data_IF_289162084617
#
_entry.id   IF_289162084617
#
_cell.length_a   1.000
_cell.length_b   1.000
_cell.length_c   1.000
_cell.angle_alpha   90.00
_cell.angle_beta   90.00
_cell.angle_gamma   90.00
#
_symmetry.space_group_name_H-M   'P 1'
#
loop_
_entity.id
_entity.type
_entity.pdbx_description
1 polymer ?
#
# COMPACT_ATOMS: atom_id res chain seq x y z
N UNK A 1 21.45 13.75 -23.54
CA UNK A 1 20.71 12.34 -24.30
C UNK A 1 21.35 11.46 -24.58
N UNK A 2 21.27 10.07 -24.15
CA UNK A 2 22.15 9.06 -24.80
C UNK A 2 21.26 8.12 -25.89
N UNK A 3 22.20 8.01 -26.92
CA UNK A 3 21.75 7.41 -28.01
C UNK A 3 21.29 5.93 -27.57
N UNK A 4 20.95 5.63 -26.65
CA UNK A 4 20.68 4.21 -26.31
C UNK A 4 19.26 3.98 -25.19
N UNK A 5 19.00 5.60 -24.95
CA UNK A 5 17.81 5.65 -24.15
C UNK A 5 16.36 5.76 -24.28
N UNK A 6 16.03 4.21 -24.42
CA UNK A 6 14.77 3.70 -24.84
C UNK A 6 13.53 4.78 -24.44
N UNK A 7 12.41 4.57 -25.33
CA UNK A 7 11.07 5.74 -24.62
C UNK A 7 10.40 5.11 -23.07
N UNK A 8 11.05 3.93 -22.45
CA UNK A 8 11.43 3.58 -20.98
C UNK A 8 11.88 4.50 -20.26
N UNK A 9 13.26 5.56 -20.50
CA UNK A 9 13.75 6.04 -19.78
C UNK A 9 13.52 7.08 -19.59
N UNK A 10 11.96 7.89 -20.44
CA UNK A 10 11.34 9.08 -20.45
C UNK A 10 10.52 9.40 -19.15
N UNK A 11 9.97 8.30 -18.64
CA UNK A 11 9.03 8.27 -18.20
C UNK A 11 8.24 7.05 -18.13
N UNK A 12 7.51 7.00 -16.63
CA UNK A 12 6.86 6.11 -17.08
C UNK A 12 5.22 6.64 -16.75
N UNK A 13 3.91 6.73 -17.22
CA UNK A 13 2.79 7.24 -16.60
C UNK A 13 1.67 6.39 -16.12
N UNK A 14 1.61 7.13 -15.07
CA UNK A 14 0.64 6.42 -13.85
C UNK A 14 -1.19 7.55 -14.45
N UNK A 15 -2.01 6.67 -14.76
CA UNK A 15 -3.18 6.98 -14.91
C UNK A 15 -3.67 7.04 -13.24
N UNK A 16 -4.47 8.41 -12.93
CA UNK A 16 -4.97 8.51 -11.20
C UNK A 16 -6.06 7.81 -10.76
N UNK A 17 -6.57 7.30 -11.90
CA UNK A 17 -7.42 6.03 -11.43
C UNK A 17 -7.09 4.89 -12.06
N UNK A 18 -6.38 3.93 -11.19
CA UNK A 18 -6.16 2.90 -11.37
C UNK A 18 -6.93 1.48 -11.59
N UNK A 19 -7.46 1.08 -13.08
CA UNK A 19 -8.06 -0.26 -12.91
C UNK A 19 -7.55 -0.90 -14.07
N UNK A 20 -8.09 -1.85 -14.07
CA UNK A 20 -7.47 -3.34 -15.53
C UNK A 20 -8.30 -2.35 -16.36
N UNK A 21 -7.91 -1.57 -17.63
CA UNK A 21 -8.16 -1.24 -18.87
C UNK A 21 -7.96 -2.47 -20.32
N UNK A 22 -9.16 -2.44 -20.80
CA UNK A 22 -9.34 -2.79 -21.95
C UNK A 22 -8.33 -2.55 -23.09
N UNK A 23 -8.70 -1.15 -23.33
CA UNK A 23 -8.01 -0.22 -23.62
C UNK A 23 -7.28 1.11 -23.53
N UNK A 24 -6.16 1.91 -24.14
CA UNK A 24 -5.44 3.24 -23.83
C UNK A 24 -6.66 4.42 -23.24
N UNK A 25 -6.61 4.50 -21.88
CA UNK A 25 -7.40 5.68 -21.60
C UNK A 25 -7.74 7.04 -22.25
N UNK A 26 -8.75 7.55 -22.54
CA UNK A 26 -8.37 9.27 -22.72
C UNK A 26 -8.43 10.03 -21.61
N UNK A 27 -7.01 10.78 -21.30
CA UNK A 27 -6.72 11.26 -20.51
C UNK A 27 -7.48 12.60 -21.01
N UNK A 28 -7.94 12.92 -19.02
CA UNK A 28 -8.38 14.22 -19.15
C UNK A 28 -7.78 15.35 -18.06
N UNK A 29 -7.99 16.25 -18.06
CA UNK A 29 -7.70 17.49 -16.81
C UNK A 29 -6.48 16.35 -15.72
N UNK A 30 -5.80 16.84 -15.25
CA UNK A 30 -5.09 16.04 -13.69
C UNK A 30 -5.71 14.47 -13.90
N UNK A 31 -5.46 13.89 -14.83
CA UNK A 31 -5.57 12.40 -15.27
C UNK A 31 -4.23 11.62 -15.17
N UNK A 32 -2.77 12.15 -14.85
CA UNK A 32 -1.58 11.87 -15.25
C UNK A 32 -0.31 11.81 -14.33
N UNK A 33 0.00 10.94 -13.58
CA UNK A 33 1.54 11.09 -12.84
C UNK A 33 2.18 10.64 -13.62
N UNK A 34 3.55 11.43 -13.81
CA UNK A 34 4.78 10.97 -14.66
C UNK A 34 5.71 10.82 -13.78
N UNK A 35 6.48 9.49 -13.56
CA UNK A 35 7.32 9.39 -12.98
C UNK A 35 8.75 9.01 -13.55
N UNK A 36 9.65 9.64 -13.71
CA UNK A 36 11.05 9.29 -14.64
C UNK A 36 12.13 9.94 -13.81
N UNK A 37 13.55 9.64 -14.37
CA UNK A 37 14.69 10.10 -13.87
C UNK A 37 15.30 11.37 -14.05
N UNK A 38 15.96 12.62 -13.10
CA UNK A 38 16.67 13.61 -13.52
C UNK A 38 15.68 14.55 -14.23
N UNK A 39 14.43 14.79 -13.69
CA UNK A 39 13.77 16.01 -13.81
C UNK A 39 14.33 16.99 -12.59
N UNK A 40 14.35 18.21 -13.36
CA UNK A 40 14.28 19.09 -12.60
C UNK A 40 12.98 19.77 -12.26
N UNK A 41 13.04 20.09 -10.54
CA UNK A 41 11.81 20.88 -10.16
C UNK A 41 11.19 22.10 -11.29
N UNK A 42 12.07 22.86 -12.30
CA UNK A 42 11.52 23.52 -12.73
C UNK A 42 10.59 22.96 -14.03
N UNK A 43 11.32 22.00 -14.31
CA UNK A 43 10.56 21.24 -15.64
C UNK A 43 9.59 20.52 -15.22
N UNK A 44 9.68 20.13 -14.12
CA UNK A 44 8.20 19.68 -13.62
C UNK A 44 7.32 20.24 -13.20
N UNK A 45 7.53 21.93 -12.69
CA UNK A 45 6.38 23.11 -12.29
C UNK A 45 5.83 23.22 -13.91
N UNK A 46 6.79 22.91 -14.82
CA UNK A 46 6.28 24.05 -16.06
C UNK A 46 5.69 22.26 -16.70
N UNK A 47 5.74 21.46 -16.55
CA UNK A 47 4.94 20.40 -16.90
C UNK A 47 3.30 20.25 -16.46
N UNK A 48 3.44 20.38 -15.07
CA UNK A 48 1.87 20.45 -14.23
C UNK A 48 1.53 21.60 -14.58
N UNK A 49 1.77 22.61 -14.97
CA UNK A 49 1.10 24.14 -14.82
C UNK A 49 1.24 24.21 -16.69
N UNK A 50 1.54 23.67 -17.61
CA UNK A 50 1.36 23.69 -19.14
C UNK A 50 0.38 22.74 -19.81
N UNK A 51 0.47 21.52 -19.47
CA UNK A 51 0.13 20.36 -19.70
C UNK A 51 -1.23 19.84 -18.82
N UNK A 52 -2.29 19.78 -19.00
CA UNK A 52 -3.74 20.02 -18.30
C UNK A 52 -3.99 18.93 -17.54
N UNK A 53 -3.14 17.60 -18.72
CA UNK A 53 -3.48 16.47 -18.19
C UNK A 53 -2.67 15.53 -17.21
N UNK A 54 -1.44 16.77 -16.67
CA UNK A 54 -0.39 16.52 -15.92
C UNK A 54 -0.86 16.94 -14.67
N UNK A 55 -1.11 15.85 -13.43
CA UNK A 55 -1.74 15.93 -11.82
C UNK A 55 -0.58 16.41 -11.27
N UNK A 56 0.97 15.56 -11.60
CA UNK A 56 1.91 15.40 -10.98
C UNK A 56 3.19 15.12 -11.41
N UNK A 57 4.02 15.08 -11.06
CA UNK A 57 5.35 14.62 -11.43
C UNK A 57 6.22 14.30 -10.51
N UNK A 58 6.90 12.93 -10.23
CA UNK A 58 8.14 12.20 -9.57
C UNK A 58 8.94 12.00 -9.93
N UNK A 59 10.62 12.56 -9.64
CA UNK A 59 11.41 11.77 -9.64
C UNK A 59 12.06 10.59 -9.07
N UNK A 60 12.25 9.29 -9.69
CA UNK A 60 12.27 8.18 -9.50
C UNK A 60 13.79 8.37 -8.63
N UNK A 61 14.27 7.46 -7.57
CA UNK A 61 15.57 7.36 -7.13
C UNK A 61 15.81 5.89 -6.43
N UNK A 62 14.72 4.87 -7.11
CA UNK A 62 14.70 3.85 -7.12
C UNK A 62 13.11 3.04 -5.98
N UNK A 63 13.20 2.06 -5.69
CA UNK A 63 11.67 1.58 -4.87
C UNK A 63 11.86 2.19 -3.25
N UNK A 64 10.65 2.80 -3.56
CA UNK A 64 10.46 3.40 -2.22
C UNK A 64 10.14 2.54 -0.90
N UNK A 65 10.54 2.77 0.14
CA UNK A 65 10.03 1.85 1.77
C UNK A 65 11.08 1.24 2.29
N UNK A 66 11.16 0.47 3.29
CA UNK A 66 11.80 0.22 3.95
C UNK A 66 12.07 -1.53 3.56
N UNK A 67 13.25 -1.64 2.80
CA UNK A 67 13.42 -3.30 2.56
C UNK A 67 13.72 -3.90 3.77
N UNK A 68 14.85 -3.04 4.70
CA UNK A 68 15.11 -3.89 5.42
C UNK A 68 15.39 -2.69 7.07
N UNK A 69 15.43 -3.11 8.31
CA UNK A 69 15.14 -1.93 9.60
C UNK A 69 16.55 -1.41 9.42
N UNK A 70 17.62 -1.61 8.85
CA UNK A 70 18.96 -1.25 9.47
C UNK A 70 19.41 -0.51 7.99
N UNK A 71 18.42 -0.79 7.02
CA UNK A 71 18.79 -0.07 5.88
C UNK A 71 17.88 1.76 5.81
N UNK A 72 18.96 2.56 5.09
CA UNK A 72 18.02 4.01 5.19
C UNK A 72 16.69 3.70 4.08
N UNK A 73 15.62 4.26 4.63
CA UNK A 73 14.19 4.12 3.65
C UNK A 73 14.50 4.46 2.58
N UNK A 74 14.12 4.20 1.39
CA UNK A 74 14.04 4.65 -0.07
C UNK A 74 13.05 5.96 -0.38
N UNK A 75 13.40 7.02 -1.19
CA UNK A 75 12.12 7.30 -1.00
C UNK A 75 12.31 8.00 -2.79
N UNK A 76 11.28 8.05 -3.39
CA UNK A 76 11.30 9.40 -4.86
C UNK A 76 10.20 10.20 -4.23
N UNK A 77 11.16 11.40 -5.22
CA UNK A 77 10.25 13.13 -4.73
C UNK A 77 9.25 13.54 -5.66
N UNK A 78 8.47 13.97 -4.80
CA UNK A 78 7.71 14.81 -5.38
C UNK A 78 7.80 15.79 -6.18
N UNK A 79 8.00 16.50 -7.16
CA UNK A 79 8.30 17.71 -7.38
C UNK A 79 7.87 18.39 -8.32
N UNK A 80 6.65 18.45 -8.62
CA UNK A 80 5.30 19.26 -8.38
C UNK A 80 3.70 18.76 -8.57
N UNK A 81 2.73 19.33 -8.12
CA UNK A 81 1.59 18.90 -8.25
C UNK A 81 1.00 18.21 -7.01
N UNK A 82 0.27 16.66 -7.73
CA UNK A 82 -0.10 15.92 -6.80
C UNK A 82 -0.03 14.32 -7.20
N UNK A 83 0.70 13.74 -6.08
CA UNK A 83 0.95 12.05 -6.56
C UNK A 83 0.05 10.98 -6.00
N UNK A 84 -1.14 11.82 -5.63
CA UNK A 84 -2.04 10.95 -4.95
C UNK A 84 -2.96 10.04 -6.07
N UNK A 85 -3.01 8.70 -5.91
CA UNK A 85 -3.55 7.51 -7.16
C UNK A 85 -4.56 7.20 -6.31
N UNK A 86 -5.71 6.80 -7.08
CA UNK A 86 -6.45 5.83 -6.77
C UNK A 86 -7.12 4.88 -7.09
N UNK A 87 -6.42 3.69 -6.36
CA UNK A 87 -6.60 2.31 -6.87
C UNK A 87 -8.09 1.27 -7.14
N UNK A 88 -8.55 1.29 -7.53
CA UNK A 88 -9.75 0.61 -7.41
C UNK A 88 -9.35 -1.21 -7.63
N UNK A 89 -9.86 -2.23 -6.75
CA UNK A 89 -9.06 -3.16 -6.34
C UNK A 89 -10.33 -3.91 -6.20
N UNK A 90 -10.68 -5.02 -7.40
CA UNK A 90 -11.45 -5.89 -7.63
C UNK A 90 -11.78 -7.40 -6.99
N UNK A 91 -12.39 -8.05 -6.49
CA UNK A 91 -12.10 -9.73 -5.86
C UNK A 91 -13.55 -10.12 -6.07
N UNK A 92 -13.75 -11.26 -5.51
CA UNK A 92 -14.71 -12.22 -5.21
C UNK A 92 -15.50 -11.82 -4.25
N UNK A 93 -14.74 -10.79 -3.31
CA UNK A 93 -15.37 -10.53 -1.78
C UNK A 93 -15.83 -8.98 -1.97
N UNK A 94 -15.78 -8.39 -3.41
CA UNK A 94 -16.53 -6.97 -3.67
C UNK A 94 -15.35 -6.35 -4.12
N UNK A 95 -14.92 -4.79 -4.14
CA UNK A 95 -14.51 -3.65 -4.55
C UNK A 95 -14.19 -2.94 -3.71
N UNK A 96 -12.70 -2.30 -3.56
CA UNK A 96 -12.38 -1.10 -2.66
C UNK A 96 -11.91 -0.09 -3.66
N UNK A 97 -11.60 0.90 -3.07
CA UNK A 97 -10.75 1.91 -3.63
C UNK A 97 -9.66 2.12 -2.59
N UNK A 98 -8.64 2.24 -3.17
CA UNK A 98 -7.11 2.42 -2.12
C UNK A 98 -6.33 3.49 -2.82
N UNK A 99 -5.76 4.55 -1.77
CA UNK A 99 -5.64 5.68 -2.30
C UNK A 99 -4.14 5.54 -1.44
N UNK A 100 -3.11 6.11 -2.91
CA UNK A 100 -1.98 5.58 -2.52
C UNK A 100 -0.86 7.39 -3.13
N UNK A 101 0.22 7.55 -2.06
CA UNK A 101 1.40 8.67 -2.92
C UNK A 101 1.99 8.01 -3.44
N UNK A 102 1.84 7.57 -4.54
CA UNK A 102 3.30 7.02 -5.67
C UNK A 102 4.52 7.06 -5.37
N UNK A 103 4.96 8.59 -4.68
CA UNK A 103 6.48 9.10 -4.96
C UNK A 103 6.85 7.92 -3.12
N UNK A 104 5.77 7.85 -2.35
CA UNK A 104 6.30 7.26 -1.12
C UNK A 104 6.10 5.90 -0.86
N UNK A 105 5.38 5.08 -2.07
CA UNK A 105 4.92 3.75 -1.66
C UNK A 105 5.63 2.87 -3.11
N UNK A 106 5.37 1.54 -2.62
CA UNK A 106 5.68 0.26 -4.12
C UNK A 106 4.89 0.68 -5.49
N UNK A 107 5.26 1.24 -6.23
CA UNK A 107 4.41 1.17 -7.67
C UNK A 107 4.37 -0.36 -7.87
N UNK A 108 2.95 -0.45 -7.69
CA UNK A 108 2.36 -1.80 -8.18
C UNK A 108 1.15 -1.73 -9.42
N UNK A 109 1.55 -2.17 -10.87
CA UNK A 109 0.47 -2.03 -11.34
C UNK A 109 -1.02 -3.35 -11.31
N UNK A 110 -1.77 -2.89 -11.19
CA UNK A 110 -2.89 -4.04 -11.10
C UNK A 110 -3.05 -5.33 -12.27
N UNK A 111 -2.30 -6.13 -12.79
CA UNK A 111 -2.68 -7.23 -13.40
C UNK A 111 -4.17 -7.55 -13.80
N UNK A 112 -4.24 -8.01 -14.79
CA UNK A 112 -5.52 -8.78 -14.80
C UNK A 112 -5.74 -10.12 -14.51
N UNK A 113 -4.46 -10.92 -14.19
CA UNK A 113 -4.79 -12.27 -13.19
C UNK A 113 -4.04 -11.62 -11.94
N UNK A 114 -4.32 -10.47 -10.81
CA UNK A 114 -3.59 -10.23 -9.73
C UNK A 114 -3.08 -11.40 -8.35
N UNK A 115 -2.14 -11.90 -8.65
CA UNK A 115 -2.07 -13.50 -8.11
C UNK A 115 -2.32 -13.12 -6.59
N UNK A 116 -1.71 -11.94 -5.68
CA UNK A 116 -2.42 -11.66 -4.35
C UNK A 116 -3.97 -11.85 -4.29
N UNK A 117 -4.88 -11.32 -4.96
CA UNK A 117 -6.10 -11.49 -5.02
C UNK A 117 -6.20 -13.31 -5.13
N UNK A 118 -6.13 -13.68 -6.20
CA UNK A 118 -6.29 -15.23 -6.17
C UNK A 118 -5.93 -16.00 -5.03
N UNK A 119 -5.04 -15.70 -4.25
CA UNK A 119 -4.62 -16.32 -2.67
C UNK A 119 -5.51 -15.79 -1.83
N UNK A 120 -5.85 -14.59 -1.87
CA UNK A 120 -7.11 -14.05 -0.85
C UNK A 120 -8.10 -15.28 -1.24
N UNK A 121 -8.83 -15.11 -2.11
CA UNK A 121 -10.34 -15.54 -3.04
C UNK A 121 -9.99 -16.97 -2.27
N UNK A 122 -8.81 -17.95 -2.31
CA UNK A 122 -8.74 -19.15 -2.11
C UNK A 122 -8.70 -19.54 -0.70
N UNK A 123 -7.83 -18.47 0.03
CA UNK A 123 -8.36 -18.46 1.65
C UNK A 123 -9.93 -17.94 2.36
N UNK A 124 -10.36 -16.98 1.27
CA UNK A 124 -11.81 -16.72 1.96
C UNK A 124 -12.64 -18.16 1.64
N UNK A 125 -12.91 -18.94 0.43
CA UNK A 125 -13.26 -19.88 0.49
C UNK A 125 -12.73 -21.36 1.30
N UNK A 126 -11.54 -21.11 1.77
CA UNK A 126 -11.04 -21.78 2.89
C UNK A 126 -12.12 -21.33 4.61
N UNK A 127 -12.45 -20.44 4.81
CA UNK A 127 -12.84 -19.94 5.44
C UNK A 127 -11.92 -19.31 6.83
N UNK A 128 -10.91 -19.35 5.96
CA UNK A 128 -9.38 -18.48 7.02
C UNK A 128 -9.33 -16.98 7.21
N UNK A 129 -10.01 -16.43 6.80
CA UNK A 129 -10.02 -14.79 6.70
C UNK A 129 -10.84 -14.31 8.11
N UNK A 130 -11.00 -14.97 9.14
CA UNK A 130 -11.59 -14.54 9.95
C UNK A 130 -11.25 -13.66 11.09
N UNK A 131 -9.53 -14.00 11.18
CA UNK A 131 -8.67 -12.96 11.91
C UNK A 131 -7.76 -12.96 11.67
N UNK A 132 -7.25 -11.75 10.82
CA UNK A 132 -5.97 -11.64 10.17
C UNK A 132 -5.02 -10.88 10.64
N UNK A 133 -3.68 -11.28 10.58
CA UNK A 133 -2.50 -9.86 10.80
C UNK A 133 -2.41 -9.93 8.85
N UNK A 134 -2.07 -8.67 8.59
CA UNK A 134 -1.51 -7.96 7.70
C UNK A 134 -0.02 -7.64 7.95
N UNK A 135 0.66 -8.83 7.76
CA UNK A 135 2.12 -8.00 8.73
C UNK A 135 3.01 -7.02 7.97
N UNK A 136 2.83 -6.50 6.24
CA UNK A 136 3.84 -5.97 5.74
C UNK A 136 2.47 -5.28 4.75
N UNK A 137 1.64 -4.17 5.36
CA UNK A 137 0.05 -4.04 4.67
C UNK A 137 0.47 -2.91 4.00
N UNK A 138 1.46 -2.15 3.64
CA UNK A 138 1.62 -1.02 3.02
C UNK A 138 0.48 0.14 3.20
N UNK A 139 -0.54 0.21 2.19
CA UNK A 139 -1.57 1.23 2.02
C UNK A 139 -2.78 0.49 2.61
N UNK A 140 -2.78 -0.99 2.79
CA UNK A 140 -3.50 -1.38 3.45
C UNK A 140 -4.52 -2.70 2.58
N UNK A 141 -3.85 -2.78 1.21
CA UNK A 141 -5.14 -3.64 0.20
C UNK A 141 -5.71 -4.89 0.88
N UNK A 142 -4.60 -5.87 1.26
CA UNK A 142 -4.64 -7.47 1.47
C UNK A 142 -5.73 -7.46 2.50
N UNK A 143 -5.56 -6.50 3.63
CA UNK A 143 -6.41 -6.47 4.84
C UNK A 143 -7.80 -5.95 4.74
N UNK A 144 -7.60 -4.87 4.21
CA UNK A 144 -8.92 -3.99 3.74
C UNK A 144 -9.72 -5.24 2.75
N UNK A 145 -9.63 -5.90 2.30
CA UNK A 145 -10.04 -7.19 1.37
C UNK A 145 -10.48 -8.09 2.78
N UNK A 146 -9.93 -8.23 3.42
CA UNK A 146 -10.12 -9.39 4.84
C UNK A 146 -11.12 -8.92 5.59
N UNK A 147 -11.53 -7.29 5.80
CA UNK A 147 -12.62 -6.93 6.33
C UNK A 147 -13.94 -7.04 5.45
N UNK A 148 -13.72 -6.89 3.76
CA UNK A 148 -14.78 -6.62 3.17
C UNK A 148 -14.93 -7.46 3.41
N UNK A 149 -14.55 -9.31 3.31
CA UNK A 149 -14.41 -10.82 3.12
C UNK A 149 -15.46 -10.83 4.59
N UNK A 150 -15.74 -9.97 5.30
CA UNK A 150 -16.36 -10.12 6.65
C UNK A 150 -15.33 -11.08 7.97
N UNK A 151 -14.09 -10.25 7.86
CA UNK A 151 -13.31 -10.80 9.07
C UNK A 151 -13.80 -10.15 10.25
N UNK A 152 -13.37 -11.13 11.42
CA UNK A 152 -13.90 -10.45 12.92
C UNK A 152 -12.65 -9.12 13.20
N UNK A 153 -11.78 -9.92 12.97
CA UNK A 153 -10.52 -8.98 13.62
C UNK A 153 -9.61 -8.61 12.25
N UNK A 154 -9.13 -7.60 11.96
CA UNK A 154 -7.49 -7.45 11.08
C UNK A 154 -6.79 -6.52 12.19
N UNK A 155 -5.33 -6.89 11.94
CA UNK A 155 -4.32 -6.64 12.42
C UNK A 155 -3.66 -5.73 11.23
N UNK A 156 -3.36 -4.68 10.89
CA UNK A 156 -2.64 -4.05 10.00
C UNK A 156 -1.19 -3.83 10.48
N UNK A 157 -0.22 -3.96 9.94
CA UNK A 157 1.37 -3.42 10.31
C UNK A 157 1.93 -2.93 9.20
N UNK A 158 2.78 -1.97 9.10
CA UNK A 158 3.78 -1.37 8.22
C UNK A 158 4.88 -0.89 8.62
N UNK A 159 5.97 -0.89 8.58
CA UNK A 159 7.11 0.15 9.23
C UNK A 159 7.30 0.94 8.50
N UNK A 160 6.89 1.33 6.82
CA UNK A 160 6.84 2.50 7.15
C UNK A 160 5.57 4.15 7.40
N UNK A 161 5.95 4.83 7.89
CA UNK A 161 5.01 5.65 8.04
C UNK A 161 3.71 6.27 7.21
N UNK A 162 4.33 6.50 5.61
CA UNK A 162 3.73 6.78 4.94
C UNK A 162 2.78 6.00 4.62
N UNK A 163 3.30 4.76 4.73
CA UNK A 163 1.84 3.28 4.26
C UNK A 163 0.28 3.66 5.00
N UNK A 164 1.21 3.72 6.46
CA UNK A 164 0.20 3.79 7.75
C UNK A 164 -0.79 5.21 7.71
N UNK A 165 -0.38 5.86 7.15
CA UNK A 165 -0.68 7.41 6.36
C UNK A 165 -1.85 7.11 5.73
N UNK A 166 -1.50 6.25 4.75
CA UNK A 166 -2.81 6.04 3.25
C UNK A 166 -3.17 5.03 3.65
N UNK A 167 -3.04 4.09 4.77
CA UNK A 167 -3.78 3.00 5.15
C UNK A 167 -5.01 3.90 6.36
N UNK A 168 -4.31 4.85 6.65
CA UNK A 168 -6.05 5.37 7.94
C UNK A 168 -7.18 6.58 6.70
N UNK A 169 -6.34 7.23 5.45
CA UNK A 169 -6.94 7.97 4.43
C UNK A 169 -7.77 6.66 3.78
N UNK A 170 -7.37 5.09 4.05
CA UNK A 170 -8.44 4.15 3.52
C UNK A 170 -9.55 3.75 4.29
N UNK A 171 -8.79 3.53 5.66
CA UNK A 171 -10.00 2.73 5.71
C UNK A 171 -11.13 4.35 6.51
N UNK A 172 -10.79 5.53 6.28
CA UNK A 172 -11.59 6.27 6.18
C UNK A 172 -12.81 6.55 5.07
N UNK A 173 -11.66 6.57 4.02
CA UNK A 173 -12.79 6.53 2.39
C UNK A 173 -13.40 5.48 2.13
N UNK A 174 -12.97 4.06 2.74
CA UNK A 174 -14.25 2.92 2.56
C UNK A 174 -14.90 2.49 4.02
N UNK A 175 -15.10 3.39 4.55
CA UNK A 175 -15.83 3.25 6.38
C UNK A 175 -16.96 2.56 5.69
N UNK A 176 -18.00 3.35 5.21
CA UNK A 176 -19.11 2.99 5.16
C UNK A 176 -19.79 1.57 4.48
N UNK A 177 -18.62 1.15 3.75
CA UNK A 177 -18.41 0.06 3.25
C UNK A 177 -17.84 -1.57 3.54
N UNK A 178 -17.02 -0.75 4.19
CA UNK A 178 -16.03 -1.43 5.67
C UNK A 178 -17.06 -1.76 6.89
N UNK A 179 -18.23 -1.44 7.11
CA UNK A 179 -19.18 -1.32 8.32
C UNK A 179 -18.47 -0.70 9.61
N UNK A 180 -17.35 0.37 9.22
CA UNK A 180 -16.81 0.91 10.06
C UNK A 180 -17.85 2.20 11.17
N UNK A 181 -17.70 1.58 12.57
CA UNK A 181 -18.50 2.44 13.48
C UNK A 181 -17.99 4.19 13.45
N UNK A 182 -16.66 3.42 13.84
CA UNK A 182 -15.73 4.67 14.26
C UNK A 182 -14.07 3.92 14.23
N UNK A 183 -13.37 5.37 14.13
CA UNK A 183 -11.92 5.34 14.13
C UNK A 183 -11.07 6.32 14.89
N UNK A 184 -10.53 5.48 15.82
CA UNK A 184 -9.67 5.88 16.94
C UNK A 184 -8.15 6.20 16.69
N UNK A 185 -7.90 7.69 16.37
CA UNK A 185 -5.95 8.05 16.74
C UNK A 185 -5.72 7.75 17.68
N UNK A 186 -4.74 6.77 17.91
CA UNK A 186 -3.94 6.80 19.23
C UNK A 186 -2.80 7.81 19.31
N UNK A 187 -1.76 6.57 19.32
CA UNK A 187 -0.21 7.61 18.96
C UNK A 187 0.15 8.06 17.63
N UNK A 188 1.36 9.34 17.53
CA UNK A 188 1.48 9.54 16.23
C UNK A 188 3.41 8.84 16.16
N UNK A 189 3.20 7.61 15.06
CA UNK A 189 4.86 7.59 14.93
C UNK A 189 5.40 8.86 15.06
N UNK A 190 6.93 8.98 15.65
CA UNK A 190 7.77 9.69 15.41
C UNK A 190 8.84 9.97 14.76
N UNK A 191 9.30 8.79 14.12
CA UNK A 191 10.32 8.56 13.04
C UNK A 191 9.46 7.83 11.87
N UNK A 192 9.88 7.95 10.93
CA UNK A 192 9.31 7.44 9.11
C UNK A 192 9.38 5.87 9.10
N UNK A 193 10.50 5.59 9.78
CA UNK A 193 10.87 4.09 9.75
C UNK A 193 10.72 3.13 10.98
N UNK A 194 9.62 2.44 11.51
CA UNK A 194 9.46 1.69 12.50
C UNK A 194 10.37 0.99 12.94
N UNK A 195 11.17 0.87 14.15
CA UNK A 195 11.85 -0.22 14.61
C UNK A 195 11.05 -0.65 15.66
N UNK A 196 10.97 -0.15 16.44
CA UNK A 196 9.74 -1.18 17.36
C UNK A 196 8.48 -1.44 16.54
N UNK A 197 7.25 -1.78 17.27
CA UNK A 197 6.14 -1.41 17.33
C UNK A 197 5.23 -0.91 18.20
N UNK A 198 3.98 0.37 17.55
CA UNK A 198 3.40 1.15 18.07
C UNK A 198 1.95 0.74 17.54
N UNK A 199 1.12 0.82 18.59
CA UNK A 199 -0.35 0.56 18.02
C UNK A 199 -0.94 2.99 17.87
N UNK A 200 -1.43 2.80 16.23
CA UNK A 200 -0.75 4.18 16.26
C UNK A 200 -2.67 4.23 15.86
N UNK A 201 -3.72 3.38 15.50
CA UNK A 201 -5.15 3.89 15.66
C UNK A 201 -5.42 2.43 15.49
N UNK A 202 -7.03 2.01 16.36
CA UNK A 202 -8.09 0.96 15.98
C UNK A 202 -9.16 1.50 15.60
N UNK A 203 -10.28 0.97 14.81
CA UNK A 203 -11.32 1.02 14.52
C UNK A 203 -12.75 -0.30 15.06
N UNK A 204 -13.72 0.33 15.04
CA UNK A 204 -14.39 -0.32 15.17
C UNK A 204 -16.21 -0.90 14.53
N UNK A 205 -16.66 -1.41 14.39
CA UNK A 205 -17.84 -1.95 13.75
C UNK A 205 -18.04 -2.98 13.65
N UNK A 206 -18.39 -3.61 12.35
CA UNK A 206 -18.61 -5.18 11.50
C UNK A 206 -17.10 -5.70 12.11
N UNK A 207 -15.83 -5.23 12.03
CA UNK A 207 -14.88 -5.64 12.48
C UNK A 207 -14.10 -4.88 13.12
N UNK A 208 -13.33 -5.52 13.97
CA UNK A 208 -12.47 -5.37 15.06
C UNK A 208 -10.70 -4.79 13.89
N UNK A 209 -10.10 -3.53 13.91
CA UNK A 209 -9.54 -3.38 13.34
C UNK A 209 -8.31 -2.66 14.24
N UNK A 210 -7.23 -3.10 14.35
CA UNK A 210 -6.30 -2.80 14.82
C UNK A 210 -5.23 -2.25 13.89
N UNK A 211 -4.28 -1.06 13.87
CA UNK A 211 -3.26 -0.24 12.91
C UNK A 211 -1.90 -0.36 14.18
N UNK A 212 -0.60 -0.76 13.52
CA UNK A 212 0.40 -0.72 14.13
C UNK A 212 1.58 -0.18 13.34
N UNK A 213 2.17 1.11 13.68
CA UNK A 213 3.32 1.10 13.09
C UNK A 213 4.54 0.49 13.68
N UNK A 214 5.79 -0.28 12.65
CA UNK A 214 6.16 -1.04 13.13
C UNK A 214 7.17 -2.39 12.83
N UNK A 215 7.70 -2.83 12.77
CA UNK A 215 8.76 -4.18 12.48
C UNK A 215 8.05 -4.91 12.75
N UNK A 216 7.44 -5.99 11.64
CA UNK A 216 7.06 -7.20 11.78
C UNK A 216 7.26 -8.26 12.82
N UNK A 217 8.49 -8.24 12.85
CA UNK A 217 9.08 -8.83 13.41
C UNK A 217 8.73 -8.81 15.19
N UNK A 218 8.44 -7.80 15.60
CA UNK A 218 7.94 -7.09 16.77
C UNK A 218 7.08 -7.06 17.19
N UNK A 219 5.68 -7.09 16.15
CA UNK A 219 4.23 -7.15 15.89
C UNK A 219 3.78 -7.84 16.71
N UNK A 220 4.12 -9.33 17.34
CA UNK A 220 3.15 -10.27 18.32
C UNK A 220 4.32 -9.58 19.62
N UNK A 221 4.88 -9.17 19.92
CA UNK A 221 5.00 -8.87 21.15
C UNK A 221 4.16 -7.64 21.83
N UNK A 222 3.41 -7.01 20.93
CA UNK A 222 2.34 -6.03 21.71
C UNK A 222 0.81 -6.33 21.12
N UNK A 223 0.97 -7.21 20.19
CA UNK A 223 -0.60 -7.48 19.28
C UNK A 223 -1.05 -8.93 19.68
N UNK A 224 -2.13 -8.77 19.77
CA UNK A 224 -2.57 -10.91 20.08
C UNK A 224 -2.14 -11.26 18.79
N UNK A 225 -1.46 -12.12 18.63
CA UNK A 225 -1.14 -13.29 17.83
C UNK A 225 -2.78 -13.47 16.88
N UNK A 226 -2.74 -13.69 15.82
CA UNK A 226 -4.07 -13.42 14.17
C UNK A 226 -3.85 -15.60 14.85
N UNK A 227 -5.22 -15.78 13.66
CA UNK A 227 -5.57 -16.76 13.33
C UNK A 227 -4.55 -17.18 11.75
N UNK A 228 -4.53 -16.20 10.69
CA UNK A 228 -3.72 -16.00 9.75
C UNK A 228 -2.96 -14.90 9.59
N UNK A 229 -1.61 -14.71 9.73
CA UNK A 229 -0.91 -13.83 9.34
C UNK A 229 -0.21 -13.75 7.50
N UNK A 230 -0.87 -13.11 6.86
CA UNK A 230 0.05 -12.56 5.27
C UNK A 230 1.23 -12.09 5.62
N UNK A 231 1.80 -11.96 4.24
CA UNK A 231 3.30 -11.50 4.53
C UNK A 231 3.38 -11.15 2.91
N UNK A 232 3.34 -10.00 2.22
CA UNK A 232 3.27 -9.37 0.95
C UNK A 232 4.96 -8.29 1.41
N UNK A 233 5.75 -9.31 0.57
CA UNK A 233 7.12 -8.55 0.43
C UNK A 233 7.83 -8.44 -0.26
N UNK A 234 8.77 -7.19 -0.33
CA UNK A 234 9.51 -6.45 -1.56
C UNK A 234 9.99 -7.95 -2.36
N UNK A 235 10.12 -7.91 -3.73
CA UNK A 235 10.74 -9.05 -4.46
C UNK A 235 12.22 -9.59 -3.86
N UNK A 236 12.27 -10.31 -3.92
CA UNK A 236 14.31 -10.62 -3.72
C UNK A 236 14.69 -10.75 -2.45
N UNK A 237 13.06 -9.87 -1.15
CA UNK A 237 13.99 -10.35 0.33
C UNK A 237 13.69 -11.43 0.52
N UNK A 238 14.75 -11.83 1.83
CA UNK A 238 14.81 -12.76 2.87
C UNK A 238 13.60 -12.67 3.66
N UNK A 239 12.93 -13.77 3.64
CA UNK A 239 11.38 -14.35 3.98
C UNK A 239 11.48 -14.51 5.71
N UNK A 240 13.02 -15.72 5.97
CA UNK A 240 13.25 -15.98 7.03
C UNK A 240 12.58 -15.66 7.95
N UNK A 241 12.96 -14.17 8.71
CA UNK A 241 12.95 -13.80 9.99
C UNK A 241 11.17 -13.77 10.27
N UNK A 242 10.91 -13.09 8.80
CA UNK A 242 9.34 -12.59 9.00
C UNK A 242 8.51 -13.87 9.62
N UNK A 243 8.90 -15.28 8.81
CA UNK A 243 8.21 -15.94 8.53
C UNK A 243 8.50 -16.85 10.54
N UNK A 244 9.59 -16.31 10.75
CA UNK A 244 9.99 -16.78 12.38
C UNK A 244 8.93 -16.01 13.54
N UNK A 245 9.05 -14.69 12.94
CA UNK A 245 8.29 -13.92 14.11
C UNK A 245 6.71 -14.12 14.04
N UNK A 246 5.82 -14.62 12.79
CA UNK A 246 5.02 -14.97 12.62
C UNK A 246 4.54 -16.20 13.01
N UNK A 247 5.23 -17.67 13.45
CA UNK A 247 5.07 -18.88 13.90
C UNK A 247 4.31 -18.47 14.86
N UNK A 248 4.09 -17.87 16.17
CA UNK A 248 2.95 -17.57 16.71
C UNK A 248 1.49 -17.27 16.46
N UNK A 249 1.40 -17.49 15.17
CA UNK A 249 -0.09 -17.25 14.03
C UNK A 249 -0.36 -18.83 13.95
N UNK A 250 -1.69 -19.12 13.99
CA UNK A 250 -1.74 -20.75 13.54
C UNK A 250 -1.60 -20.74 11.93
N UNK A 251 -1.68 -19.81 11.15
CA UNK A 251 -1.45 -20.11 9.43
C UNK A 251 -0.38 -18.97 9.12
N UNK A 252 0.12 -18.99 8.17
CA UNK A 252 1.82 -18.04 7.75
C UNK A 252 1.18 -18.32 5.90
N UNK A 253 1.15 -17.06 5.24
CA UNK A 253 1.02 -17.01 4.30
C UNK A 253 1.59 -15.69 3.30
N UNK A 254 3.07 -16.33 2.66
CA UNK A 254 3.42 -15.29 1.55
C UNK A 254 2.69 -14.94 0.25
N UNK A 255 2.14 -13.98 0.15
CA UNK A 255 1.15 -13.31 -1.07
C UNK A 255 2.18 -12.91 -1.88
#
# INVERSE_FOLDING_TARGET
>A
RDKDDGLRSVGMPLIDVGYPLAYSPRLGRDSLILVGEKYSKAAAEAMVEEIAEIKGVIESRGVPGVVAPEKKPLKNLLLAGCDMRADVVSSLMGELVVYKRQSQIHIEFPRQNAPKMRILEELYFRGLLRDVADGLCGPGTLGLMCVLAGAERVVFNDAWQPAIEDLLINLKVNRKLLGIEEIELLERPREAAGSGTVQVARARGACQIEVYHGDLCRLFSQARPAELCLIDHFPGSDTKALKQACRCCKETVIV
#
